data_IF_644124199780
#
_entry.id   IF_644124199780
#
_cell.length_a   1.000
_cell.length_b   1.000
_cell.length_c   1.000
_cell.angle_alpha   90.00
_cell.angle_beta   90.00
_cell.angle_gamma   90.00
#
_symmetry.space_group_name_H-M   'P 1'
#
loop_
_entity.id
_entity.type
_entity.pdbx_description
1 polymer ?
#
# COMPACT_ATOMS: atom_id res chain seq x y z
N UNK A 1 -1.79 -19.34 -3.93
CA UNK A 1 -0.68 -20.17 -3.53
C UNK A 1 0.50 -20.03 -2.51
N UNK A 2 1.45 -19.94 -1.69
CA UNK A 2 2.25 -19.47 -0.90
C UNK A 2 2.62 -18.28 -1.48
N UNK A 3 3.63 -18.43 -2.39
CA UNK A 3 3.80 -17.18 -3.31
C UNK A 3 3.35 -15.46 -2.95
N UNK A 4 1.96 -15.92 -3.10
CA UNK A 4 0.52 -14.84 -3.70
C UNK A 4 1.03 -14.28 -1.65
N UNK A 5 0.29 -15.14 -0.80
CA UNK A 5 0.03 -15.26 0.19
C UNK A 5 1.37 -14.42 1.15
N UNK A 6 2.95 -14.66 0.58
CA UNK A 6 3.94 -13.70 0.95
C UNK A 6 3.90 -12.81 0.64
N UNK A 7 3.85 -12.50 -0.56
CA UNK A 7 3.46 -11.49 -1.63
C UNK A 7 2.79 -10.29 -0.59
N UNK A 8 1.50 -10.93 -0.36
CA UNK A 8 0.85 -9.98 0.41
C UNK A 8 1.07 -9.34 1.80
N UNK A 9 1.63 -10.43 2.48
CA UNK A 9 2.42 -9.87 3.66
C UNK A 9 3.17 -9.22 3.55
N UNK A 10 4.17 -9.26 2.78
CA UNK A 10 5.58 -8.12 2.70
C UNK A 10 4.95 -6.89 2.50
N UNK A 11 3.76 -6.94 1.40
CA UNK A 11 2.91 -5.73 1.10
C UNK A 11 2.22 -4.63 2.43
N UNK A 12 1.56 -5.38 3.55
CA UNK A 12 1.18 -5.11 4.47
C UNK A 12 2.41 -4.74 5.35
N UNK A 13 3.48 -5.77 5.35
CA UNK A 13 4.60 -4.51 6.11
C UNK A 13 5.73 -3.87 5.85
N UNK A 14 5.69 -3.60 4.48
CA UNK A 14 6.70 -2.64 4.27
C UNK A 14 5.44 -1.17 3.59
N UNK A 15 4.28 -1.44 3.29
CA UNK A 15 3.80 -0.51 3.30
C UNK A 15 2.53 -0.01 4.76
N UNK A 16 3.04 -1.08 5.55
CA UNK A 16 2.67 -0.50 7.16
C UNK A 16 3.57 0.57 7.29
N UNK A 17 5.20 0.38 7.22
CA UNK A 17 6.08 1.28 7.10
C UNK A 17 6.23 2.10 6.98
N UNK A 18 5.73 2.31 5.32
CA UNK A 18 5.69 3.72 4.52
C UNK A 18 4.52 4.71 4.86
N UNK A 19 3.51 3.95 4.87
CA UNK A 19 2.22 4.88 5.20
C UNK A 19 1.92 5.61 6.12
N UNK A 20 3.19 5.48 7.20
CA UNK A 20 3.54 6.31 8.53
C UNK A 20 3.90 6.98 8.20
N UNK A 21 5.27 6.61 7.61
CA UNK A 21 6.43 7.67 7.10
C UNK A 21 6.04 8.64 6.33
N UNK A 22 5.89 8.52 5.32
CA UNK A 22 5.13 9.38 4.21
C UNK A 22 3.72 10.00 3.83
N UNK A 23 2.64 9.54 4.85
CA UNK A 23 1.83 10.09 5.65
C UNK A 23 2.32 11.47 6.34
N UNK A 24 3.09 11.47 7.29
CA UNK A 24 3.81 12.38 8.19
C UNK A 24 4.30 13.17 7.36
N UNK A 25 5.42 12.95 6.23
CA UNK A 25 5.50 13.98 5.16
C UNK A 25 4.81 14.51 4.74
N UNK A 26 3.69 14.16 4.44
CA UNK A 26 2.47 15.03 3.86
C UNK A 26 1.84 15.51 4.68
N UNK A 27 1.46 15.41 5.46
CA UNK A 27 0.84 15.82 6.86
C UNK A 27 1.98 16.95 7.72
N UNK A 28 2.57 17.02 7.73
CA UNK A 28 3.82 18.04 8.30
C UNK A 28 3.96 19.64 7.75
N UNK A 29 3.76 19.33 6.44
CA UNK A 29 3.81 20.36 5.15
C UNK A 29 5.12 21.55 5.47
N UNK A 30 5.93 20.50 6.05
CA UNK A 30 7.60 21.01 5.92
C UNK A 30 8.41 20.33 4.88
N UNK A 31 9.44 21.05 3.83
CA UNK A 31 9.94 21.02 2.69
C UNK A 31 10.99 20.37 3.50
N UNK A 32 11.57 20.54 4.43
CA UNK A 32 12.78 20.49 5.25
C UNK A 32 12.74 18.48 5.20
N UNK A 33 12.00 18.40 5.98
CA UNK A 33 11.58 17.09 6.31
C UNK A 33 11.68 15.81 4.51
N UNK A 34 11.10 16.29 3.70
CA UNK A 34 10.79 15.74 2.70
C UNK A 34 12.32 16.01 2.04
N UNK A 35 13.48 16.79 2.16
CA UNK A 35 15.05 16.67 1.36
C UNK A 35 15.82 15.71 2.31
N UNK A 36 14.92 15.07 3.75
CA UNK A 36 16.08 14.44 4.46
C UNK A 36 15.76 13.04 3.97
N UNK A 37 17.18 11.87 3.72
CA UNK A 37 16.90 10.76 3.40
C UNK A 37 15.89 9.81 4.62
N UNK A 38 15.06 8.56 3.48
CA UNK A 38 14.02 8.27 5.20
C UNK A 38 15.05 7.25 5.45
N UNK A 39 16.06 6.66 5.17
CA UNK A 39 16.75 5.44 5.74
C UNK A 39 15.66 4.17 6.53
N UNK A 40 14.43 3.74 5.45
CA UNK A 40 14.00 2.65 5.86
C UNK A 40 14.42 1.63 4.30
N UNK A 41 14.36 0.65 5.13
CA UNK A 41 15.04 -0.72 4.33
C UNK A 41 13.68 -0.70 3.40
N UNK A 42 13.44 -1.29 2.27
CA UNK A 42 12.67 -1.20 1.45
C UNK A 42 13.02 -2.06 0.39
N UNK A 43 14.19 -3.24 0.44
CA UNK A 43 14.57 -4.09 -0.53
C UNK A 43 13.56 -5.04 -0.90
N UNK A 44 12.48 -5.33 -0.27
CA UNK A 44 11.78 -6.10 -0.54
C UNK A 44 10.73 -5.59 -2.21
N UNK A 45 10.34 -4.68 -2.59
CA UNK A 45 9.52 -3.62 -3.48
C UNK A 45 10.36 -3.57 -4.59
N UNK A 46 11.67 -4.44 -4.46
CA UNK A 46 12.43 -4.64 -5.53
C UNK A 46 12.47 -6.20 -6.23
N UNK A 47 12.30 -6.87 -5.20
CA UNK A 47 12.04 -8.30 -5.56
C UNK A 47 11.27 -8.88 -4.52
N UNK A 48 9.78 -8.74 -4.83
CA UNK A 48 8.18 -8.99 -4.16
C UNK A 48 8.08 -10.62 -3.89
N UNK A 49 8.70 -11.55 -5.00
CA UNK A 49 8.19 -13.14 -4.09
C UNK A 49 7.09 -13.32 -5.67
N UNK A 50 6.70 -11.84 -6.57
CA UNK A 50 5.33 -12.08 -6.91
C UNK A 50 5.35 -11.57 -7.92
N UNK A 51 4.48 -11.01 -9.31
CA UNK A 51 4.72 -10.25 -9.79
C UNK A 51 4.23 -8.85 -9.61
N UNK A 52 5.06 -8.01 -10.13
CA UNK A 52 5.44 -6.75 -9.75
C UNK A 52 4.21 -5.80 -9.56
N UNK A 53 3.06 -6.18 -10.60
CA UNK A 53 2.15 -5.22 -10.94
C UNK A 53 0.92 -5.74 -9.97
N UNK A 54 1.05 -7.38 -9.18
CA UNK A 54 0.30 -7.42 -8.15
C UNK A 54 0.41 -6.94 -7.04
N UNK A 55 1.90 -7.06 -6.50
CA UNK A 55 2.43 -6.30 -5.63
C UNK A 55 2.00 -4.49 -5.43
N UNK A 56 2.25 -4.30 -6.37
CA UNK A 56 1.73 -2.72 -6.11
C UNK A 56 0.78 -2.59 -5.85
N UNK A 57 -1.00 -3.51 -6.76
CA UNK A 57 -1.82 -3.76 -6.30
C UNK A 57 -2.52 -3.70 -4.79
N UNK A 58 -1.37 -4.74 -4.49
CA UNK A 58 -1.79 -4.84 -2.59
C UNK A 58 -1.48 -3.70 -2.26
N UNK A 59 -0.07 -3.02 -2.46
CA UNK A 59 0.44 -2.10 -1.62
C UNK A 59 -0.47 -0.86 -1.98
N UNK A 60 -1.43 -0.59 -3.22
CA UNK A 60 -2.16 -0.09 -2.99
C UNK A 60 -3.33 -0.04 -2.16
N UNK A 61 -3.79 -1.44 -2.18
CA UNK A 61 -4.68 -1.44 -1.39
C UNK A 61 -4.56 -1.58 0.19
N UNK A 62 -3.30 -1.66 0.60
CA UNK A 62 -2.95 -1.10 1.93
C UNK A 62 -2.72 0.04 2.33
N UNK A 63 -2.53 0.75 1.34
CA UNK A 63 -2.38 2.30 1.44
C UNK A 63 -3.62 2.66 1.72
N UNK A 64 -4.55 2.53 0.67
CA UNK A 64 -6.16 3.00 0.84
C UNK A 64 -6.51 2.60 2.71
N UNK A 65 -6.31 1.54 3.13
CA UNK A 65 -6.94 1.25 4.17
C UNK A 65 -5.73 2.12 5.56
N UNK A 66 -4.93 2.13 5.51
CA UNK A 66 -4.11 3.15 6.16
C UNK A 66 -4.18 4.30 6.09
N UNK A 67 -4.61 5.07 4.50
CA UNK A 67 -4.77 6.84 4.62
C UNK A 67 -3.65 7.32 4.19
N UNK A 68 -2.42 6.36 3.66
CA UNK A 68 -1.79 7.49 3.05
C UNK A 68 -1.68 7.74 1.79
N UNK A 69 -2.36 9.77 1.97
CA UNK A 69 -2.45 10.23 0.87
C UNK A 69 -1.40 9.70 -0.68
N UNK A 70 -0.01 10.49 -0.38
CA UNK A 70 1.43 10.49 -0.79
C UNK A 70 1.30 8.87 -1.67
N UNK A 71 1.02 7.59 -0.79
CA UNK A 71 1.56 6.57 -0.94
C UNK A 71 0.17 6.05 -1.93
N UNK A 72 -1.19 6.39 -2.05
CA UNK A 72 -2.16 6.08 -3.13
C UNK A 72 -1.77 6.94 -4.32
N UNK A 73 -0.81 7.93 -4.58
CA UNK A 73 -1.06 8.42 -5.69
C UNK A 73 -0.03 7.94 -6.23
N UNK A 74 1.26 7.55 -5.71
CA UNK A 74 1.95 6.73 -6.35
C UNK A 74 1.83 5.47 -6.42
N UNK A 75 1.11 4.52 -6.12
CA UNK A 75 0.95 3.22 -6.63
C UNK A 75 -0.25 3.24 -7.65
N UNK A 76 -1.36 4.40 -7.39
CA UNK A 76 -2.52 4.36 -8.61
C UNK A 76 -1.71 4.98 -9.67
N UNK A 77 -0.87 5.84 -9.73
CA UNK A 77 -0.31 6.05 -11.31
C UNK A 77 1.01 5.66 -11.40
N UNK A 78 1.53 4.55 -10.90
CA UNK A 78 2.47 3.46 -11.51
C UNK A 78 1.43 2.50 -11.89
N UNK A 79 0.37 1.90 -11.20
CA UNK A 79 -0.04 1.10 -12.14
C UNK A 79 -0.95 1.58 -13.43
N UNK A 80 -1.39 2.47 -13.52
CA UNK A 80 -2.26 3.12 -14.26
C UNK A 80 -0.91 3.21 -15.92
N UNK A 81 0.28 3.80 -15.88
CA UNK A 81 1.43 3.85 -16.37
C UNK A 81 1.82 2.61 -17.31
N UNK A 82 1.16 1.15 -16.21
CA UNK A 82 1.46 -0.05 -16.85
C UNK A 82 0.04 -0.76 -17.39
N UNK A 83 -0.71 -0.19 -17.50
CA UNK A 83 -1.72 -0.50 -18.36
C UNK A 83 -3.07 -1.12 -17.48
N UNK A 84 -2.59 -0.95 -16.10
CA UNK A 84 -4.01 -1.32 -15.35
C UNK A 84 -5.17 -0.09 -15.49
N UNK A 85 -6.45 -0.62 -15.59
CA UNK A 85 -7.41 -0.07 -15.73
C UNK A 85 -7.71 0.48 -14.50
N UNK A 86 -8.46 1.49 -14.58
CA UNK A 86 -9.20 2.37 -13.17
C UNK A 86 -10.55 1.79 -12.53
N UNK A 87 -11.10 0.57 -13.38
CA UNK A 87 -12.17 -0.24 -12.87
C UNK A 87 -10.96 -1.66 -12.13
N UNK A 88 -10.06 -2.20 -12.87
CA UNK A 88 -9.40 -3.37 -11.63
C UNK A 88 -8.78 -2.32 -10.12
N UNK A 89 -8.25 -1.55 -10.56
CA UNK A 89 -7.79 -0.34 -9.48
C UNK A 89 -8.91 -0.78 -8.19
N UNK A 90 -10.55 0.02 -8.44
CA UNK A 90 -11.44 0.19 -8.01
C UNK A 90 -11.97 -1.01 -7.74
N UNK A 91 -11.61 -2.44 -8.66
CA UNK A 91 -12.36 -3.39 -7.23
C UNK A 91 -11.42 -3.46 -5.99
N UNK A 92 -9.94 -3.56 -6.74
CA UNK A 92 -9.16 -3.57 -5.32
C UNK A 92 -9.59 -3.09 -4.01
N UNK A 93 -9.77 -1.79 -4.50
CA UNK A 93 -10.34 -0.50 -3.11
C UNK A 93 -11.98 -1.54 -2.66
N UNK A 94 -12.17 -2.15 -3.17
CA UNK A 94 -13.44 -2.12 -2.80
C UNK A 94 -13.34 -3.32 -1.97
N UNK A 95 -12.64 -4.55 -2.57
CA UNK A 95 -12.18 -5.84 -1.46
C UNK A 95 -11.90 -4.86 -0.41
N UNK A 96 -10.97 -4.46 -0.19
CA UNK A 96 -10.10 -3.75 0.71
C UNK A 96 -10.85 -3.26 1.89
N UNK A 97 -12.05 -2.43 1.36
CA UNK A 97 -13.04 -1.66 2.18
C UNK A 97 -13.85 -3.11 2.80
N UNK A 98 -14.14 -4.01 2.13
CA UNK A 98 -14.89 -4.58 2.42
C UNK A 98 -14.42 -5.52 3.54
N UNK A 99 -13.31 -5.92 3.20
CA UNK A 99 -12.48 -6.72 4.21
C UNK A 99 -11.89 -6.45 5.35
N UNK A 100 -11.77 -5.01 5.06
CA UNK A 100 -11.62 -3.95 6.20
C UNK A 100 -12.44 -4.01 7.43
N UNK A 101 -13.76 -3.38 6.44
CA UNK A 101 -15.32 -3.37 7.56
C UNK A 101 -15.49 -4.77 8.51
N UNK A 102 -15.18 -5.74 7.58
CA UNK A 102 -15.63 -7.54 8.49
C UNK A 102 -14.55 -7.30 9.74
N UNK A 103 -13.24 -7.21 9.14
CA UNK A 103 -12.31 -7.16 10.48
C UNK A 103 -12.64 -6.40 11.23
N UNK A 104 -13.59 -5.30 10.72
CA UNK A 104 -13.53 -4.12 12.52
C UNK A 104 -14.84 -5.10 13.41
N UNK A 105 -15.53 -5.69 12.35
CA UNK A 105 -16.81 -6.42 12.95
C UNK A 105 -16.47 -7.77 13.98
N UNK A 106 -15.47 -8.12 13.09
CA UNK A 106 -14.81 -9.56 13.96
C UNK A 106 -13.91 -9.66 14.64
N UNK A 107 -13.45 -8.18 15.19
CA UNK A 107 -12.09 -7.63 16.08
C UNK A 107 -13.50 -7.02 16.96
N UNK A 108 -14.51 -6.42 17.10
CA UNK A 108 -15.79 -6.30 18.34
C UNK A 108 -16.07 -7.08 19.28
N UNK A 109 -15.90 -8.93 18.40
CA UNK A 109 -16.99 -9.06 18.80
C UNK A 109 -15.93 -10.38 19.96
N UNK A 110 -14.57 -10.24 19.85
CA UNK A 110 -13.57 -10.55 21.19
C UNK A 110 -13.30 -9.99 22.14
#
# INVERSE_FOLDING_TARGET
GDADVTGARAAAAIMGMNNIYYRFLHLVEDAEYQSMPARLRMNVIGNPGIDKLDFELLSLAVSAVNGCGLCIISHERKLRDHGVTRETIQSAVRIAAVIHAVAGVLESTH
#
